data_IF_149728500103
#
_entry.id   IF_149728500103
#
_cell.length_a   1.000
_cell.length_b   1.000
_cell.length_c   1.000
_cell.angle_alpha   90.00
_cell.angle_beta   90.00
_cell.angle_gamma   90.00
#
_symmetry.space_group_name_H-M   'P 1'
#
loop_
_entity.id
_entity.type
_entity.pdbx_description
1 polymer ?
#
# COMPACT_ATOMS: atom_id res chain seq x y z
N UNK A 1 -17.03 -51.97 1.50
CA UNK A 1 -17.42 -51.09 2.19
C UNK A 1 -15.99 -51.02 3.13
N UNK A 2 -15.84 -49.37 2.74
CA UNK A 2 -16.32 -48.03 3.19
C UNK A 2 -15.74 -47.52 4.34
N UNK A 3 -15.44 -46.45 4.57
CA UNK A 3 -15.19 -45.67 5.73
C UNK A 3 -13.65 -45.94 6.60
N UNK A 4 -13.00 -44.96 6.14
CA UNK A 4 -12.57 -43.34 6.99
C UNK A 4 -12.59 -43.43 8.84
N UNK A 5 -11.42 -42.52 8.85
CA UNK A 5 -10.74 -41.78 8.72
C UNK A 5 -10.18 -41.16 10.21
N UNK A 6 -8.68 -40.80 10.45
CA UNK A 6 -8.09 -39.82 11.40
C UNK A 6 -6.74 -39.51 11.24
N UNK A 7 -6.56 -39.25 9.96
CA UNK A 7 -5.64 -38.38 9.62
C UNK A 7 -5.96 -36.65 10.78
N UNK A 8 -5.26 -36.56 11.78
CA UNK A 8 -4.82 -35.28 12.47
C UNK A 8 -4.63 -34.49 10.95
N UNK A 9 -5.44 -33.01 10.95
CA UNK A 9 -4.61 -31.77 10.03
C UNK A 9 -3.39 -31.48 10.69
N UNK A 10 -2.20 -31.61 9.79
CA UNK A 10 -1.01 -30.82 10.54
C UNK A 10 -1.18 -29.35 10.24
N UNK A 11 -2.69 -28.79 9.73
CA UNK A 11 -2.71 -26.82 9.97
C UNK A 11 -3.08 -27.26 11.39
N UNK A 12 -2.13 -26.70 12.20
CA UNK A 12 -2.07 -25.81 13.27
C UNK A 12 -2.33 -24.32 13.00
N UNK A 13 -3.67 -23.86 12.63
CA UNK A 13 -3.75 -22.66 13.19
C UNK A 13 -2.63 -21.56 12.57
N UNK A 14 -3.19 -20.61 11.28
CA UNK A 14 -3.12 -19.97 11.11
C UNK A 14 -4.26 -18.83 12.01
N UNK A 15 -3.65 -18.72 12.84
CA UNK A 15 -4.35 -17.77 13.67
C UNK A 15 -4.66 -16.25 12.91
N UNK A 16 -5.83 -15.98 12.71
CA UNK A 16 -5.85 -14.61 11.58
C UNK A 16 -4.64 -13.43 11.71
N UNK A 17 -4.07 -13.10 10.98
CA UNK A 17 -3.00 -11.91 11.42
C UNK A 17 -3.86 -10.48 11.61
N UNK A 18 -4.54 -10.33 12.72
CA UNK A 18 -5.00 -9.09 13.28
C UNK A 18 -4.09 -8.09 13.13
N UNK A 19 -4.31 -7.51 12.19
CA UNK A 19 -3.43 -6.41 11.70
C UNK A 19 -4.24 -5.63 13.01
N UNK A 20 -3.55 -5.07 14.10
CA UNK A 20 -4.01 -4.27 14.97
C UNK A 20 -4.86 -3.73 14.69
N UNK A 21 -6.33 -3.65 15.45
CA UNK A 21 -7.82 -3.03 15.03
C UNK A 21 -7.84 -1.31 14.62
N UNK A 22 -6.35 -0.94 15.39
CA UNK A 22 -5.96 0.96 15.00
C UNK A 22 -4.22 0.37 14.92
N UNK A 23 -3.66 0.33 13.44
CA UNK A 23 -2.02 1.27 13.82
C UNK A 23 -2.28 2.31 12.71
N UNK A 24 -2.51 3.87 13.44
CA UNK A 24 -1.97 4.95 12.95
C UNK A 24 -1.04 4.94 12.15
N UNK A 25 0.06 4.30 11.42
CA UNK A 25 1.00 4.08 10.40
C UNK A 25 0.61 3.49 9.29
N UNK A 26 -0.31 2.34 9.34
CA UNK A 26 -1.35 1.55 8.83
C UNK A 26 -1.93 2.75 7.97
N UNK A 27 -3.24 3.36 9.36
CA UNK A 27 -4.19 4.15 8.18
C UNK A 27 -3.12 5.48 8.05
N UNK A 28 -2.34 6.02 7.93
CA UNK A 28 -1.24 7.25 7.19
C UNK A 28 -0.96 6.64 6.11
N UNK A 29 -0.44 5.43 6.05
CA UNK A 29 0.65 4.89 4.45
C UNK A 29 -1.11 4.56 3.71
N UNK A 30 -2.28 4.23 4.24
CA UNK A 30 -3.54 4.23 3.05
C UNK A 30 -3.74 5.67 3.09
N UNK A 31 -4.01 6.16 3.61
CA UNK A 31 -4.12 8.16 3.51
C UNK A 31 -3.37 8.18 2.13
N UNK A 32 -1.93 7.98 2.19
CA UNK A 32 -1.24 8.37 1.34
C UNK A 32 -1.50 7.90 -0.17
N UNK A 33 -1.57 6.64 -0.10
CA UNK A 33 -2.14 5.65 -0.85
C UNK A 33 -3.32 6.48 -1.73
N UNK A 34 -4.30 6.66 -1.23
CA UNK A 34 -5.69 7.27 -1.38
C UNK A 34 -5.53 8.61 -2.52
N UNK A 35 -4.74 9.26 -1.53
CA UNK A 35 -4.30 10.52 -1.69
C UNK A 35 -3.28 10.39 -3.74
N UNK A 36 -2.42 9.40 -3.45
CA UNK A 36 -1.27 9.38 -5.04
C UNK A 36 -2.95 8.87 -6.02
N UNK A 37 -3.56 8.28 -5.67
CA UNK A 37 -4.21 8.09 -6.53
C UNK A 37 -5.35 8.57 -7.24
N UNK A 38 -5.89 9.77 -6.60
CA UNK A 38 -6.54 10.48 -6.17
C UNK A 38 -6.22 11.84 -7.41
N UNK A 39 -4.87 11.95 -7.22
CA UNK A 39 -3.82 13.45 -7.83
C UNK A 39 -3.85 12.59 -9.51
N UNK A 40 -3.16 11.66 -9.56
CA UNK A 40 -2.72 11.10 -10.39
C UNK A 40 -4.45 10.94 -11.45
N UNK A 41 -5.51 10.34 -11.20
CA UNK A 41 -7.01 10.69 -11.74
C UNK A 41 -7.20 11.73 -12.24
N UNK A 42 -6.85 12.97 -11.30
CA UNK A 42 -7.33 14.43 -11.82
C UNK A 42 -5.85 14.68 -12.61
N UNK A 43 -4.97 14.03 -13.27
CA UNK A 43 -4.18 14.60 -14.38
C UNK A 43 -2.93 15.05 -13.74
N UNK A 44 -2.88 15.01 -12.91
CA UNK A 44 -1.22 15.67 -12.32
C UNK A 44 0.14 15.28 -13.04
N UNK A 45 1.02 16.16 -13.02
CA UNK A 45 1.94 15.73 -13.53
C UNK A 45 3.04 14.90 -12.61
N UNK A 46 3.51 13.79 -13.46
CA UNK A 46 4.28 12.76 -12.42
C UNK A 46 5.01 13.60 -10.99
N UNK A 47 6.04 14.72 -11.42
CA UNK A 47 6.43 15.36 -9.79
C UNK A 47 6.21 15.90 -9.37
N UNK A 48 5.18 16.71 -9.89
CA UNK A 48 4.05 17.36 -8.67
C UNK A 48 3.23 16.72 -8.15
N UNK A 49 3.06 15.14 -8.60
CA UNK A 49 2.03 14.56 -8.01
C UNK A 49 3.11 13.71 -6.84
N UNK A 50 4.18 13.41 -6.98
CA UNK A 50 5.47 13.06 -6.50
C UNK A 50 5.89 14.07 -5.35
N UNK A 51 5.78 15.24 -5.26
CA UNK A 51 6.60 16.19 -4.42
C UNK A 51 5.02 16.41 -3.20
N UNK A 52 3.41 16.36 -3.79
CA UNK A 52 2.98 16.16 -3.35
C UNK A 52 2.54 15.28 -2.12
N UNK A 53 2.72 14.13 -2.43
CA UNK A 53 2.88 12.68 -1.95
C UNK A 53 3.71 12.67 -0.61
N UNK A 54 4.82 13.17 -1.67
CA UNK A 54 6.26 13.02 -0.48
C UNK A 54 5.85 14.38 0.68
N UNK A 55 5.57 15.51 0.41
CA UNK A 55 5.78 16.06 1.69
C UNK A 55 4.23 16.24 3.06
N UNK A 56 3.22 15.30 2.11
CA UNK A 56 1.86 14.28 2.54
C UNK A 56 2.43 13.52 3.30
N UNK A 57 3.29 12.96 3.02
CA UNK A 57 3.75 11.79 3.72
C UNK A 57 4.80 12.19 5.22
N UNK A 58 5.92 13.36 5.09
CA UNK A 58 6.47 13.76 5.97
C UNK A 58 6.11 14.50 7.06
N UNK A 59 4.80 14.74 6.85
CA UNK A 59 3.95 15.26 8.06
C UNK A 59 3.34 14.55 8.20
N UNK A 60 2.60 13.49 7.69
CA UNK A 60 2.01 12.30 8.76
C UNK A 60 3.32 11.52 9.46
N UNK A 61 4.95 12.11 9.26
CA UNK A 61 6.13 11.39 9.84
C UNK A 61 6.25 9.94 9.33
N UNK A 62 5.69 9.74 7.91
CA UNK A 62 6.55 8.68 7.26
C UNK A 62 7.31 9.03 6.61
N UNK A 63 8.34 8.17 6.29
CA UNK A 63 9.55 7.83 4.98
C UNK A 63 9.17 7.09 4.32
N UNK A 64 9.36 7.72 3.06
CA UNK A 64 8.92 6.98 1.88
C UNK A 64 9.28 7.59 0.29
N UNK A 65 9.06 6.89 -0.56
CA UNK A 65 9.63 7.40 -1.73
C UNK A 65 8.61 6.73 -2.85
N UNK A 66 8.03 7.99 -3.79
CA UNK A 66 7.50 8.05 -4.54
C UNK A 66 7.98 7.81 -6.09
N UNK A 67 7.37 7.22 -7.39
CA UNK A 67 7.15 7.40 -8.46
C UNK A 67 6.23 7.11 -9.02
N UNK A 68 5.94 8.04 -10.39
CA UNK A 68 4.69 7.49 -11.42
C UNK A 68 5.03 7.91 -12.55
N UNK A 69 3.86 6.62 -13.32
CA UNK A 69 3.95 6.60 -14.84
C UNK A 69 2.19 6.90 -15.04
N UNK A 70 2.52 6.88 -16.42
CA UNK A 70 0.47 7.24 -16.67
C UNK A 70 -0.50 6.42 -16.26
N UNK A 71 0.14 5.01 -16.02
CA UNK A 71 -0.70 3.98 -15.28
C UNK A 71 -0.43 3.20 -14.48
N UNK A 72 0.34 3.86 -13.55
CA UNK A 72 1.07 3.42 -12.14
C UNK A 72 1.43 4.50 -11.48
N UNK A 73 1.13 4.21 -10.13
CA UNK A 73 2.17 4.80 -8.87
C UNK A 73 2.74 4.11 -8.02
N UNK A 74 4.04 4.03 -7.97
CA UNK A 74 4.70 2.77 -7.49
C UNK A 74 4.68 4.26 -5.80
N UNK A 75 5.02 3.26 -4.43
CA UNK A 75 5.01 4.12 -3.18
C UNK A 75 5.74 3.24 -2.66
N UNK A 76 6.99 3.85 -1.58
CA UNK A 76 7.96 3.00 -0.70
C UNK A 76 7.70 3.29 1.09
N UNK A 77 7.31 2.71 1.41
CA UNK A 77 7.40 2.93 3.08
C UNK A 77 8.14 2.10 3.80
N UNK A 78 8.88 3.09 4.71
CA UNK A 78 9.96 2.16 5.60
C UNK A 78 11.12 2.64 5.46
N UNK A 79 12.00 2.36 5.86
CA UNK A 79 13.66 2.96 6.35
C UNK A 79 13.95 1.47 5.02
N UNK A 80 14.80 2.30 3.95
CA UNK A 80 16.00 1.57 3.21
C UNK A 80 15.31 -0.01 2.63
N UNK A 81 16.25 -0.93 2.86
CA UNK A 81 16.07 -2.40 2.82
C UNK A 81 14.47 -3.02 2.91
N UNK A 82 14.16 -2.64 4.14
CA UNK A 82 12.98 -3.11 5.32
C UNK A 82 11.35 -2.13 4.10
N UNK A 83 11.40 -1.46 3.06
CA UNK A 83 10.70 -0.69 2.54
C UNK A 83 9.53 -1.63 2.09
N UNK A 84 8.34 -1.19 2.52
CA UNK A 84 6.99 -2.56 1.78
C UNK A 84 6.35 -1.51 0.91
N UNK A 85 6.60 -2.01 -0.57
CA UNK A 85 6.39 -1.32 -1.94
C UNK A 85 4.83 -2.21 -1.74
N UNK A 86 4.56 -0.36 -2.54
CA UNK A 86 2.89 -0.45 -2.74
C UNK A 86 2.73 0.00 -4.43
N UNK A 87 2.19 -0.87 -5.58
CA UNK A 87 1.46 -0.88 -6.38
C UNK A 87 0.30 -0.15 -6.55
N UNK A 88 0.24 0.70 -6.92
CA UNK A 88 -1.34 1.01 -7.40
C UNK A 88 -1.26 1.22 -9.14
N UNK A 89 -2.03 0.30 -9.65
CA UNK A 89 -2.93 0.54 -11.18
C UNK A 89 -3.78 1.96 -11.11
N UNK A 90 -3.90 2.62 -11.86
CA UNK A 90 -4.22 3.64 -12.24
C UNK A 90 -4.53 3.92 -13.61
N UNK A 91 -5.89 4.41 -14.07
CA UNK A 91 -5.89 4.80 -15.88
C UNK A 91 -5.35 5.86 -15.36
N UNK A 92 -4.69 6.28 -17.06
CA UNK A 92 -4.20 7.77 -17.04
C UNK A 92 -5.46 8.91 -17.14
N UNK A 93 -4.28 9.89 -16.28
CA UNK A 93 -5.45 10.94 -15.82
C UNK A 93 -6.33 11.81 -17.03
N UNK A 94 -7.76 11.98 -17.28
CA UNK A 94 -7.64 12.75 -17.75
C UNK A 94 -7.63 14.37 -17.83
N UNK A 95 -7.05 15.12 -18.66
CA UNK A 95 -6.72 16.38 -19.19
C UNK A 95 -8.08 17.34 -19.81
#
# INVERSE_FOLDING_TARGET
MSSASMQAPYFSRLEPMMHSEFDPRTDAVGFILRLARALHTYGYAAPQLEEVVSLAALRLGLVGEFSSSPTSVFAAFGEREQQRTYMLRVEPGDV
#
